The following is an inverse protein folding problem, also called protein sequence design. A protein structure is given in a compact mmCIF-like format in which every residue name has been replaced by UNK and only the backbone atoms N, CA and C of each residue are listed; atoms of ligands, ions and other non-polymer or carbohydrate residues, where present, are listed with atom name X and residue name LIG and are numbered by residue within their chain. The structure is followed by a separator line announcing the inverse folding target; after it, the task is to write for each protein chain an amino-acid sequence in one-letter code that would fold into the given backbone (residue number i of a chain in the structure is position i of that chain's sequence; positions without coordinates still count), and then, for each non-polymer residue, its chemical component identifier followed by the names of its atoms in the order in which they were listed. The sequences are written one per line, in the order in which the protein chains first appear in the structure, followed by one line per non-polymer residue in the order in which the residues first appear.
data_IF_473688137057
#
_entry.id   IF_473688137057
#
_cell.length_a   1.000
_cell.length_b   1.000
_cell.length_c   1.000
_cell.angle_alpha   90.00
_cell.angle_beta   90.00
_cell.angle_gamma   90.00
#
_symmetry.space_group_name_H-M   'P 1'
#
loop_
_entity.id
_entity.type
_entity.pdbx_description
1 polymer ?
#
# COMPACT_ATOMS: atom_id res chain seq x y z
N UNK A 1 -3.40 14.19 -49.49
CA UNK A 1 -3.66 15.14 -48.16
C UNK A 1 -1.92 16.06 -48.52
N UNK A 2 -2.05 17.07 -48.24
CA UNK A 2 -0.67 17.78 -48.34
C UNK A 2 0.27 17.24 -47.46
N UNK A 3 1.14 16.80 -47.49
CA UNK A 3 2.47 16.44 -46.60
C UNK A 3 2.68 17.25 -45.64
N UNK A 4 2.82 18.78 -45.19
CA UNK A 4 3.03 19.89 -44.48
C UNK A 4 1.48 19.79 -43.78
N UNK A 5 0.64 20.00 -44.27
CA UNK A 5 -0.37 19.93 -43.19
C UNK A 5 -0.90 18.45 -42.26
N UNK A 6 -0.44 17.05 -42.90
CA UNK A 6 0.25 15.91 -42.05
C UNK A 6 0.85 16.37 -40.57
N UNK A 7 1.99 16.74 -41.03
CA UNK A 7 2.98 16.91 -40.19
C UNK A 7 2.61 18.20 -39.06
N UNK A 8 1.89 19.29 -39.74
CA UNK A 8 1.02 19.97 -38.39
C UNK A 8 0.12 19.83 -37.74
N UNK A 9 -0.65 18.56 -38.28
CA UNK A 9 -1.37 17.59 -37.16
C UNK A 9 -0.68 17.33 -36.38
N UNK A 10 0.23 15.82 -37.14
CA UNK A 10 1.51 15.21 -35.92
C UNK A 10 1.61 16.06 -34.95
N UNK A 11 2.25 17.17 -35.13
CA UNK A 11 3.11 17.81 -34.17
C UNK A 11 2.24 18.59 -33.73
N UNK A 12 1.17 19.37 -33.79
CA UNK A 12 0.18 20.01 -32.41
C UNK A 12 -0.46 18.75 -31.63
N UNK A 13 -0.93 17.60 -32.44
CA UNK A 13 -1.26 16.40 -31.70
C UNK A 13 -0.43 15.80 -30.60
N UNK A 14 0.97 15.84 -30.84
CA UNK A 14 1.88 14.83 -30.35
C UNK A 14 2.39 15.86 -29.51
N UNK A 15 2.39 16.93 -29.33
CA UNK A 15 3.55 18.19 -28.33
C UNK A 15 1.69 18.75 -27.19
N UNK A 16 0.55 18.58 -27.45
CA UNK A 16 -0.90 18.46 -26.93
C UNK A 16 -0.65 17.20 -26.16
N UNK A 17 -0.32 15.90 -26.63
CA UNK A 17 -0.43 14.84 -25.70
C UNK A 17 0.66 15.16 -24.90
N UNK A 18 2.00 15.76 -25.38
CA UNK A 18 3.03 15.71 -24.00
C UNK A 18 3.19 16.65 -22.99
N UNK A 19 2.31 17.95 -23.12
CA UNK A 19 1.69 18.58 -22.72
C UNK A 19 0.70 18.34 -21.21
N UNK A 20 -0.65 17.17 -21.82
CA UNK A 20 -1.38 16.66 -21.16
C UNK A 20 -0.45 15.12 -20.26
N UNK A 21 0.45 14.70 -20.71
CA UNK A 21 1.18 13.77 -19.57
C UNK A 21 1.85 14.19 -18.74
N UNK A 22 2.83 15.37 -19.05
CA UNK A 22 3.42 16.32 -17.64
C UNK A 22 2.82 16.39 -16.73
N UNK A 23 1.34 17.41 -17.62
CA UNK A 23 0.42 17.36 -16.15
C UNK A 23 -0.02 16.12 -15.40
N UNK A 24 -0.32 15.11 -16.53
CA UNK A 24 -0.52 14.21 -15.48
C UNK A 24 0.68 13.20 -14.51
N UNK A 25 2.02 13.19 -14.69
CA UNK A 25 3.36 12.97 -14.37
C UNK A 25 3.59 13.89 -13.03
N UNK A 26 3.10 15.12 -13.04
CA UNK A 26 2.81 16.11 -12.04
C UNK A 26 1.96 15.97 -11.17
N UNK A 27 1.01 15.61 -11.54
CA UNK A 27 -0.69 15.20 -10.28
C UNK A 27 -0.04 14.02 -9.73
N UNK A 28 0.08 12.68 -10.46
CA UNK A 28 0.50 11.66 -9.83
C UNK A 28 1.78 11.87 -9.36
N UNK A 29 2.82 12.00 -9.12
CA UNK A 29 3.94 12.26 -8.36
C UNK A 29 3.76 13.04 -7.21
N UNK A 30 3.21 13.88 -7.57
CA UNK A 30 2.41 14.84 -6.09
C UNK A 30 1.63 14.13 -5.09
N UNK A 31 0.51 13.29 -5.68
CA UNK A 31 0.01 12.16 -5.09
C UNK A 31 0.69 11.59 -4.45
N UNK A 32 1.73 10.59 -5.17
CA UNK A 32 2.50 9.39 -4.68
C UNK A 32 3.60 9.88 -3.44
N UNK A 33 4.08 11.23 -3.30
CA UNK A 33 4.90 11.45 -2.10
C UNK A 33 3.24 11.95 -1.19
N UNK A 34 2.28 12.74 -1.33
CA UNK A 34 1.35 12.81 -0.40
C UNK A 34 1.05 11.76 0.31
N UNK A 35 1.00 10.43 -0.42
CA UNK A 35 0.44 9.22 0.38
C UNK A 35 1.23 8.75 1.13
N UNK A 36 2.58 8.64 0.69
CA UNK A 36 3.71 8.62 1.41
C UNK A 36 4.12 9.23 2.32
N UNK A 37 4.21 10.00 2.60
CA UNK A 37 4.23 11.31 3.23
C UNK A 37 3.24 11.02 4.77
N UNK A 38 1.82 10.75 3.99
CA UNK A 38 1.17 10.72 5.43
C UNK A 38 1.09 8.89 5.81
N UNK A 39 1.41 8.04 5.40
CA UNK A 39 1.68 7.04 5.80
C UNK A 39 2.90 7.43 6.89
N UNK A 40 3.78 7.67 6.71
CA UNK A 40 5.32 7.53 7.15
C UNK A 40 4.86 8.35 8.22
N UNK A 41 4.27 9.87 8.57
CA UNK A 41 3.81 10.63 9.67
C UNK A 41 2.48 9.84 10.37
N UNK A 42 1.62 9.71 10.04
CA UNK A 42 0.87 8.61 11.08
C UNK A 42 1.25 7.89 11.70
N UNK A 43 2.05 6.56 11.28
CA UNK A 43 2.95 5.62 11.80
C UNK A 43 3.93 6.22 12.30
N UNK A 44 4.62 6.92 12.31
CA UNK A 44 5.37 7.81 13.40
C UNK A 44 5.18 7.58 14.60
N UNK A 45 3.58 8.40 14.66
CA UNK A 45 2.95 9.30 15.62
C UNK A 45 2.96 7.84 16.19
N UNK A 46 2.52 6.88 15.50
CA UNK A 46 2.35 5.37 16.58
C UNK A 46 3.41 5.07 17.39
N UNK A 47 4.58 5.25 17.07
CA UNK A 47 5.74 5.19 17.67
C UNK A 47 6.07 3.36 17.61
N UNK A 48 5.82 2.76 16.83
CA UNK A 48 5.82 1.31 16.50
C UNK A 48 7.33 1.08 16.17
N UNK A 49 7.67 0.20 16.67
CA UNK A 49 9.16 -0.68 16.60
C UNK A 49 9.10 -2.26 16.46
N UNK A 50 10.04 -2.77 15.38
CA UNK A 50 9.83 -3.92 15.10
C UNK A 50 11.01 -4.67 16.43
N UNK A 51 10.45 -5.59 17.11
CA UNK A 51 11.70 -6.03 18.11
C UNK A 51 13.03 -6.86 17.55
N UNK A 52 13.93 -6.65 18.51
CA UNK A 52 15.20 -7.54 17.95
C UNK A 52 14.59 -8.82 17.30
N UNK A 53 15.85 -9.21 16.55
CA UNK A 53 15.60 -10.41 16.13
C UNK A 53 15.21 -11.52 16.82
N UNK A 54 15.66 -12.10 17.91
CA UNK A 54 15.96 -12.87 18.75
C UNK A 54 14.55 -13.04 19.30
N UNK A 55 13.40 -12.08 19.47
CA UNK A 55 11.98 -11.79 19.99
C UNK A 55 10.86 -11.77 18.74
N UNK A 56 11.52 -11.87 17.73
CA UNK A 56 10.61 -12.32 16.87
C UNK A 56 9.79 -13.48 16.94
N UNK A 57 8.84 -13.46 16.38
CA UNK A 57 7.96 -15.30 16.07
C UNK A 57 8.51 -16.40 15.53
N UNK A 58 8.77 -17.35 15.72
CA UNK A 58 9.58 -18.25 15.54
C UNK A 58 9.38 -19.02 14.11
N UNK A 59 8.17 -18.41 14.20
CA UNK A 59 7.20 -19.37 12.42
C UNK A 59 7.53 -17.92 11.17
N UNK A 60 7.75 -16.59 11.75
CA UNK A 60 7.79 -15.54 11.11
C UNK A 60 9.01 -15.17 10.92
N UNK A 61 9.97 -15.51 11.68
CA UNK A 61 11.36 -14.98 11.97
C UNK A 61 12.03 -14.45 10.73
N UNK A 62 12.35 -15.41 9.56
CA UNK A 62 13.30 -15.22 8.64
C UNK A 62 12.68 -14.38 7.69
N UNK A 63 11.12 -13.95 7.81
CA UNK A 63 10.58 -12.79 7.02
C UNK A 63 10.76 -11.35 7.20
N UNK A 64 10.43 -11.35 8.75
CA UNK A 64 11.07 -10.07 9.78
C UNK A 64 12.50 -9.86 9.80
N UNK A 65 13.42 -10.57 9.89
CA UNK A 65 14.61 -10.18 10.24
C UNK A 65 15.23 -8.95 9.70
N UNK A 66 14.62 -9.02 8.22
CA UNK A 66 14.82 -8.10 7.36
C UNK A 66 14.65 -6.29 8.47
N UNK A 67 13.64 -6.33 9.22
CA UNK A 67 13.03 -5.11 9.72
C UNK A 67 13.63 -5.59 11.33
N UNK A 68 14.02 -5.82 11.62
CA UNK A 68 14.59 -6.16 13.05
C UNK A 68 15.08 -4.87 13.88
N UNK A 69 14.35 -4.43 15.37
CA UNK A 69 14.99 -2.96 15.10
C UNK A 69 14.44 -1.62 14.78
N UNK A 70 13.79 -1.74 13.60
CA UNK A 70 13.35 -0.71 12.70
C UNK A 70 12.43 -0.25 13.23
N UNK A 71 12.27 0.96 13.23
CA UNK A 71 10.74 1.46 13.16
C UNK A 71 9.34 1.37 12.33
N UNK A 72 8.41 1.22 12.36
CA UNK A 72 7.33 1.33 11.11
C UNK A 72 6.87 2.42 10.54
N UNK A 73 7.39 2.78 9.37
CA UNK A 73 7.77 3.98 8.70
C UNK A 73 6.58 3.80 7.52
N UNK A 74 6.76 2.63 6.85
CA UNK A 74 6.22 2.21 5.46
C UNK A 74 5.24 1.36 5.40
N UNK A 75 4.25 1.74 4.39
CA UNK A 75 3.20 0.61 4.11
C UNK A 75 3.33 -0.75 4.13
N UNK A 76 5.06 -1.29 3.51
CA UNK A 76 4.99 -2.51 3.55
C UNK A 76 5.24 -3.00 4.93
N UNK A 77 5.82 -1.91 5.59
CA UNK A 77 6.27 -2.98 7.01
C UNK A 77 5.66 -2.77 7.75
N UNK A 78 4.34 -2.01 7.64
CA UNK A 78 2.99 -1.86 8.39
C UNK A 78 1.93 -3.36 7.90
N UNK A 79 2.07 -3.58 6.50
CA UNK A 79 1.31 -5.01 6.47
C UNK A 79 2.61 -6.42 7.10
N UNK A 80 3.96 -6.41 7.33
CA UNK A 80 4.48 -7.28 7.59
C UNK A 80 4.15 -7.28 9.29
N UNK A 81 4.37 -6.02 9.90
CA UNK A 81 4.30 -6.64 11.13
C UNK A 81 2.80 -6.31 11.61
N UNK A 82 1.61 -6.13 10.84
CA UNK A 82 0.31 -6.74 10.87
C UNK A 82 -0.29 -8.41 11.02
N UNK A 83 0.86 -8.89 9.61
CA UNK A 83 0.60 -9.81 9.23
C UNK A 83 1.43 -11.26 9.94
N UNK A 84 2.83 -11.02 9.98
CA UNK A 84 3.67 -11.30 10.59
C UNK A 84 4.01 -11.42 11.89
N UNK A 85 3.84 -10.39 12.67
CA UNK A 85 4.24 -10.17 14.17
C UNK A 85 2.86 -10.26 14.80
N UNK A 86 1.86 -9.22 14.69
CA UNK A 86 0.57 -9.73 15.62
C UNK A 86 -0.36 -10.38 15.14
N UNK A 87 -0.72 -11.04 14.38
CA UNK A 87 -1.33 -12.27 13.55
C UNK A 87 -0.64 -13.21 14.44
N UNK A 88 0.24 -13.31 14.16
CA UNK A 88 1.20 -14.66 15.40
C UNK A 88 0.81 -14.54 17.13
N UNK A 89 1.28 -13.47 17.61
CA UNK A 89 0.86 -13.24 19.14
C UNK A 89 -0.61 -13.67 19.43
N UNK A 90 -1.02 -13.03 18.60
CA UNK A 90 -2.77 -13.53 18.38
C UNK A 90 -3.05 -15.07 18.49
N UNK A 91 -2.62 -15.51 17.38
CA UNK A 91 -2.65 -17.03 17.27
C UNK A 91 -1.94 -17.79 18.35
N UNK A 92 -1.38 -17.26 19.10
CA UNK A 92 -0.34 -17.83 20.30
C UNK A 92 -1.07 -17.10 21.69
N UNK A 93 -1.88 -16.31 21.45
CA UNK A 93 -2.94 -16.22 22.69
C UNK A 93 -4.01 -17.03 22.61
N UNK A 94 -4.44 -17.38 21.67
CA UNK A 94 -5.60 -18.52 21.33
C UNK A 94 -5.06 -19.44 21.67
N UNK A 95 -4.10 -20.09 21.30
CA UNK A 95 -3.21 -21.60 21.45
C UNK A 95 -3.90 -21.38 23.11
N UNK A 96 -2.58 -20.78 23.41
CA UNK A 96 -2.73 -20.49 25.20
C UNK A 96 -4.08 -20.86 26.20
N UNK A 97 -5.05 -20.31 25.22
CA UNK A 97 -6.45 -20.35 26.04
C UNK A 97 -6.95 -21.46 25.46
N UNK A 98 -7.35 -21.35 23.91
CA UNK A 98 -8.32 -22.54 23.64
C UNK A 98 -7.98 -23.86 23.22
N UNK A 99 -6.05 -23.81 23.37
CA UNK A 99 -5.56 -25.66 22.74
C UNK A 99 -5.33 -25.24 21.19
N UNK A 100 -5.68 -24.61 20.83
CA UNK A 100 -5.82 -24.35 19.56
C UNK A 100 -5.57 -22.90 19.01
N UNK A 101 -5.62 -22.34 17.67
CA UNK A 101 -5.21 -21.19 17.17
C UNK A 101 -6.85 -20.85 16.79
N UNK A 102 -7.30 -19.72 17.35
CA UNK A 102 -9.29 -19.19 17.04
C UNK A 102 -9.00 -17.96 16.79
N UNK A 103 -10.20 -17.64 16.02
CA UNK A 103 -10.74 -16.45 15.53
C UNK A 103 -10.76 -15.66 16.72
N UNK A 104 -11.23 -14.53 16.61
CA UNK A 104 -12.11 -13.51 17.46
C UNK A 104 -13.85 -14.02 17.48
N UNK A 105 -14.47 -14.65 16.39
CA UNK A 105 -15.64 -15.13 16.17
C UNK A 105 -15.85 -16.30 17.28
N UNK A 106 -14.74 -17.27 16.95
CA UNK A 106 -14.66 -18.77 17.80
C UNK A 106 -15.10 -18.41 19.20
N UNK A 107 -13.68 -17.22 19.74
CA UNK A 107 -13.74 -17.23 21.24
C UNK A 107 -14.52 -16.47 21.57
N UNK A 108 -15.34 -15.45 21.11
CA UNK A 108 -16.50 -15.00 21.41
C UNK A 108 -17.99 -15.51 21.47
N UNK A 109 -17.99 -17.03 20.26
CA UNK A 109 -18.85 -17.89 20.41
C UNK A 109 -19.12 -18.47 21.72
N UNK A 110 -17.59 -18.91 21.81
CA UNK A 110 -17.06 -19.87 23.39
C UNK A 110 -17.61 -18.74 24.66
N UNK A 111 -17.08 -17.99 24.45
CA UNK A 111 -17.56 -16.99 25.81
C UNK A 111 -18.91 -16.55 26.07
N UNK A 112 -19.59 -16.49 24.83
CA UNK A 112 -20.99 -16.22 24.99
C UNK A 112 -21.76 -17.85 25.10
N UNK A 113 -21.52 -18.59 24.74
CA UNK A 113 -21.63 -20.07 25.37
C UNK A 113 -21.91 -20.33 26.91
N UNK A 114 -21.15 -19.82 27.06
CA UNK A 114 -20.95 -20.53 29.06
C UNK A 114 -21.49 -18.93 29.77
N UNK A 115 -21.33 -17.90 29.55
CA UNK A 115 -22.25 -16.67 29.98
C UNK A 115 -23.72 -16.89 29.66
N UNK A 116 -24.26 -17.27 28.68
CA UNK A 116 -25.82 -17.29 28.67
C UNK A 116 -26.35 -18.84 29.24
N UNK A 117 -25.40 -19.95 29.05
CA UNK A 117 -25.41 -21.34 29.57
C UNK A 117 -25.59 -21.19 30.97
N UNK A 118 -25.25 -20.01 31.44
CA UNK A 118 -25.50 -19.93 33.29
C UNK A 118 -24.14 -20.77 33.69
N UNK A 119 -23.19 -20.37 33.41
CA UNK A 119 -21.65 -21.12 33.61
C UNK A 119 -21.17 -20.61 34.98
N UNK A 120 -21.32 -21.94 35.74
CA UNK A 120 -20.63 -20.89 37.14
C UNK A 120 -19.23 -21.20 37.18
N UNK A 121 -18.43 -21.47 35.94
CA UNK A 121 -16.91 -21.36 35.95
C UNK A 121 -16.35 -20.23 35.93
N UNK A 122 -16.40 -19.11 36.64
CA UNK A 122 -16.15 -17.65 35.85
C UNK A 122 -14.60 -17.64 36.10
N UNK A 123 -13.83 -18.14 36.75
CA UNK A 123 -12.32 -18.52 35.67
C UNK A 123 -12.08 -18.74 34.30
N UNK A 124 -12.82 -19.59 33.73
CA UNK A 124 -13.37 -19.39 32.04
C UNK A 124 -13.78 -18.67 31.28
N UNK A 125 -15.11 -17.78 32.16
CA UNK A 125 -15.50 -17.10 31.62
C UNK A 125 -14.58 -15.50 31.51
N UNK A 126 -14.07 -15.42 32.61
CA UNK A 126 -12.66 -14.30 32.63
C UNK A 126 -12.26 -14.24 31.19
N UNK A 127 -10.93 -15.54 31.59
CA UNK A 127 -10.09 -15.86 30.39
C UNK A 127 -10.39 -15.86 29.19
N UNK A 128 -11.39 -16.41 28.58
CA UNK A 128 -11.91 -15.97 27.27
C UNK A 128 -12.75 -15.00 26.98
N UNK A 129 -12.78 -13.79 28.21
CA UNK A 129 -13.52 -12.79 28.03
C UNK A 129 -11.74 -11.77 27.38
N UNK A 130 -10.96 -11.59 28.75
CA UNK A 130 -9.48 -11.41 28.10
C UNK A 130 -9.05 -11.26 26.95
N UNK A 131 -8.99 -13.01 26.46
CA UNK A 131 -9.03 -13.44 25.32
C UNK A 131 -9.27 -12.70 24.01
N UNK A 132 -10.75 -12.70 24.08
CA UNK A 132 -11.75 -11.98 23.42
C UNK A 132 -11.63 -10.68 22.97
N UNK A 133 -11.11 -10.04 24.15
CA UNK A 133 -10.50 -8.68 24.03
C UNK A 133 -9.57 -8.32 23.32
N UNK A 134 -8.52 -9.27 23.54
CA UNK A 134 -7.19 -8.56 23.22
C UNK A 134 -7.27 -9.64 21.67
N UNK A 135 -7.56 -10.42 20.79
CA UNK A 135 -8.07 -10.18 20.07
C UNK A 135 -9.34 -9.39 18.85
N UNK A 136 -9.87 -8.78 19.60
CA UNK A 136 -10.55 -7.53 19.45
C UNK A 136 -9.90 -6.20 18.79
N UNK A 137 -8.88 -6.44 19.95
CA UNK A 137 -7.62 -4.87 19.67
C UNK A 137 -6.68 -5.20 18.26
N UNK A 138 -6.28 -6.69 18.76
CA UNK A 138 -5.13 -7.09 17.60
C UNK A 138 -5.87 -6.87 16.37
N UNK A 139 -6.95 -7.43 15.85
CA UNK A 139 -8.21 -7.04 14.87
C UNK A 139 -8.00 -6.16 14.05
N UNK A 140 -8.05 -5.17 15.19
CA UNK A 140 -8.08 -3.78 14.81
C UNK A 140 -7.10 -2.89 14.87
N UNK A 141 -6.02 -3.24 15.58
CA UNK A 141 -4.71 -2.81 14.73
C UNK A 141 -4.49 -3.24 13.88
N UNK A 142 -4.49 -4.50 13.23
CA UNK A 142 -3.86 -5.16 11.95
C UNK A 142 -4.36 -4.41 10.67
N UNK A 143 -6.11 -3.95 11.13
CA UNK A 143 -7.25 -3.33 10.44
C UNK A 143 -6.39 -1.72 10.08
N UNK A 144 -6.07 -1.20 10.76
CA UNK A 144 -5.39 0.24 11.00
C UNK A 144 -3.74 0.14 10.05
N UNK A 145 -3.20 -0.67 10.71
CA UNK A 145 -2.43 -1.03 9.95
C UNK A 145 -2.21 -1.19 8.12
N UNK A 146 -3.08 -2.43 7.70
CA UNK A 146 -3.66 -2.74 6.48
C UNK A 146 -3.99 -1.62 5.87
N UNK A 147 -4.61 -0.77 6.41
CA UNK A 147 -5.00 0.37 5.43
C UNK A 147 -3.99 1.36 5.46
N UNK A 148 -3.19 1.46 6.41
CA UNK A 148 -1.51 2.07 5.98
C UNK A 148 -0.55 1.78 4.65
N UNK A 149 -0.72 0.47 4.70
CA UNK A 149 -0.15 -0.05 3.82
C UNK A 149 -1.47 -0.10 2.21
N UNK A 150 -2.35 -0.66 2.56
CA UNK A 150 -3.48 -0.38 1.07
C UNK A 150 -2.65 1.54 0.52
N UNK A 151 -3.32 2.30 1.34
CA UNK A 151 -2.56 3.82 0.99
C UNK A 151 -1.02 4.17 0.64
N UNK A 152 -0.01 3.34 1.08
CA UNK A 152 1.40 3.14 0.87
C UNK A 152 1.33 2.74 -1.12
N UNK A 153 0.52 1.78 -1.14
CA UNK A 153 0.90 0.59 -2.47
C UNK A 153 0.15 1.38 -3.32
N UNK A 154 -1.43 2.25 -3.23
CA UNK A 154 -1.91 3.55 -3.92
C UNK A 154 -0.82 4.36 -4.38
N UNK A 155 0.35 5.22 -3.42
CA UNK A 155 1.38 5.46 -3.47
C UNK A 155 2.69 5.53 -4.80
N UNK A 156 2.73 4.10 -4.36
CA UNK A 156 3.59 3.11 -5.34
C UNK A 156 3.26 3.23 -6.83
N UNK A 157 2.00 2.72 -6.56
CA UNK A 157 1.22 2.89 -7.78
C UNK A 157 1.37 4.05 -8.85
N UNK A 158 1.04 4.89 -7.95
CA UNK A 158 1.11 6.46 -8.13
C UNK A 158 2.24 6.65 -8.88
N UNK A 159 3.38 6.81 -8.37
CA UNK A 159 4.52 6.81 -8.82
C UNK A 159 5.20 5.95 -9.93
N UNK A 160 4.87 4.96 -10.12
CA UNK A 160 5.15 4.11 -11.09
C UNK A 160 4.35 4.86 -12.56
N UNK A 161 3.13 5.02 -11.98
CA UNK A 161 1.73 6.02 -13.29
C UNK A 161 2.30 7.23 -13.29
N UNK A 162 3.17 7.86 -12.77
CA UNK A 162 3.93 9.23 -12.77
C UNK A 162 5.06 9.12 -14.25
N UNK A 163 5.95 8.14 -13.84
CA UNK A 163 7.09 7.77 -14.45
C UNK A 163 6.65 7.39 -15.62
N UNK A 164 5.62 6.52 -16.06
CA UNK A 164 5.44 5.94 -17.43
C UNK A 164 4.55 7.29 -18.17
N UNK A 165 3.81 8.11 -17.63
CA UNK A 165 3.60 9.38 -18.05
C UNK A 165 4.67 10.49 -18.41
N UNK A 166 5.64 10.16 -17.42
CA UNK A 166 6.72 11.20 -18.02
C UNK A 166 7.63 10.80 -19.37
N UNK A 167 7.93 9.52 -19.74
CA UNK A 167 8.24 8.60 -20.10
C UNK A 167 7.55 8.75 -21.80
N UNK A 168 6.57 8.67 -21.08
CA UNK A 168 5.60 8.87 -22.53
C UNK A 168 5.40 10.62 -23.36
N UNK A 169 5.22 11.51 -22.47
CA UNK A 169 5.52 12.76 -22.32
C UNK A 169 6.70 12.93 -23.28
N UNK A 170 7.86 12.83 -22.76
CA UNK A 170 9.29 12.57 -24.05
C UNK A 170 9.06 12.06 -24.84
N UNK A 171 8.55 10.94 -25.12
CA UNK A 171 8.20 10.19 -26.53
C UNK A 171 7.28 11.35 -27.35
N UNK A 172 6.58 11.89 -26.95
CA UNK A 172 5.63 12.41 -27.96
C UNK A 172 6.36 14.03 -28.17
N UNK A 173 6.89 14.55 -27.21
CA UNK A 173 7.74 15.97 -27.12
C UNK A 173 8.88 15.61 -28.41
N UNK A 174 9.66 14.22 -28.55
CA UNK A 174 10.74 14.16 -29.75
C UNK A 174 9.90 13.73 -30.80
N UNK A 175 8.41 13.40 -30.94
CA UNK A 175 7.77 12.92 -32.52
C UNK A 175 7.41 14.65 -32.51
N UNK A 176 6.36 15.47 -32.02
CA UNK A 176 6.33 16.91 -32.05
C UNK A 176 7.28 17.73 -32.52
N UNK A 177 8.17 17.61 -32.29
CA UNK A 177 9.79 18.21 -32.26
C UNK A 177 10.42 17.83 -33.62
N UNK A 178 10.40 16.36 -33.93
CA UNK A 178 10.49 15.99 -35.00
C UNK A 178 9.68 16.37 -36.52
N UNK A 179 8.34 16.37 -36.00
CA UNK A 179 7.48 16.87 -36.99
C UNK A 179 7.04 18.38 -37.38
N UNK A 180 7.65 19.09 -36.30
CA UNK A 180 7.98 19.98 -36.80
C UNK A 180 9.33 20.67 -37.47
N UNK A 181 10.38 20.04 -37.46
CA UNK A 181 11.85 20.46 -37.34
C UNK A 181 11.12 19.78 -39.75
N UNK A 182 10.98 18.40 -39.49
CA UNK A 182 10.34 17.68 -40.64
C UNK A 182 9.89 19.12 -41.73
N UNK A 183 8.53 19.24 -41.25
CA UNK A 183 7.71 20.35 -41.77
C UNK A 183 8.69 21.86 -42.40
N UNK A 184 9.52 22.34 -41.71
CA UNK A 184 10.65 23.15 -41.90
C UNK A 184 11.29 23.19 -43.57
N UNK A 185 11.77 21.56 -43.31
CA UNK A 185 12.91 21.53 -44.50
C UNK A 185 11.70 20.77 -45.58
N UNK A 186 10.15 20.48 -45.34
CA UNK A 186 9.85 19.73 -46.86
C UNK A 186 8.39 20.80 -47.96
N UNK A 187 8.99 21.11 -49.10
CA UNK A 187 8.10 21.86 -49.90
C UNK A 187 6.44 21.69 -49.89
N UNK A 188 6.11 22.82 -50.22
CA UNK A 188 5.08 22.95 -50.20
C UNK A 188 3.92 22.19 -51.10
N UNK A 189 4.44 21.59 -52.37
CA UNK A 189 3.45 20.52 -52.67
C UNK A 189 3.75 19.13 -53.35
N UNK A 190 4.41 18.77 -52.31
CA UNK A 190 4.45 16.99 -51.67
C UNK A 190 3.25 16.73 -51.44
N UNK A 191 2.91 16.05 -52.02
CA UNK A 191 0.89 15.15 -52.08
C UNK A 191 1.33 14.02 -51.61
N UNK A 192 0.83 13.52 -50.66
CA UNK A 192 0.80 11.81 -49.67
C UNK A 192 -0.58 11.40 -50.38
#
# INVERSE_FOLDING_TARGET
MKRRTLDKIISNVSLGFAALLLLFAGLLNWGASFAEDNVASQLEMQNISFPAEESLPAATKEALAKWADQKVMTGEMARDYSDLYILEHMKASATAVMGKPATYSEVSGAYMGLVRGGSTDTAKIAQLGDLRQTLFMGNTLRGMLLQAYAFGTMGVIAGYAALASLLGALLFLILGIAAVLHRRHTGEEILI
#
